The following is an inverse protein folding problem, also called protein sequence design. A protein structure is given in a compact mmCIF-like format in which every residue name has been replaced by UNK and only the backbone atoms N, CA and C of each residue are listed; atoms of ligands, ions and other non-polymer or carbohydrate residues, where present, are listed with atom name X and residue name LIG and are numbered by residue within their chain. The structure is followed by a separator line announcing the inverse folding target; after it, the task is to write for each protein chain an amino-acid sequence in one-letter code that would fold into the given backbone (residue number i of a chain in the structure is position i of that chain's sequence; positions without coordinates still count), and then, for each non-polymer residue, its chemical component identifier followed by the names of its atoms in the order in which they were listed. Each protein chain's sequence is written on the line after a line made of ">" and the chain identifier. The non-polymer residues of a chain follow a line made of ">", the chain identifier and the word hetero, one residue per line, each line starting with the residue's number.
data_IF_536998334575
#
_entry.id   IF_536998334575
#
_cell.length_a   1.000
_cell.length_b   1.000
_cell.length_c   1.000
_cell.angle_alpha   90.00
_cell.angle_beta   90.00
_cell.angle_gamma   90.00
#
_symmetry.space_group_name_H-M   'P 1'
#
loop_
_entity.id
_entity.type
_entity.pdbx_description
1 polymer ?
#
# COMPACT_ATOMS: atom_id res chain seq x y z
N UNK A 1 4.62 -19.99 19.83
CA UNK A 1 3.23 -18.96 20.32
C UNK A 1 2.24 -19.61 20.63
N UNK A 2 1.18 -18.62 20.91
CA UNK A 2 -0.05 -19.61 22.08
C UNK A 2 -1.12 -18.65 21.23
N UNK A 3 -2.34 -19.12 20.89
CA UNK A 3 -3.53 -18.42 20.63
C UNK A 3 -3.24 -17.78 19.68
N UNK A 4 -2.50 -17.87 18.57
CA UNK A 4 -2.34 -16.78 17.84
C UNK A 4 -1.09 -15.85 17.74
N UNK A 5 -0.85 -15.74 18.67
CA UNK A 5 0.08 -14.64 19.31
C UNK A 5 1.77 -15.25 19.51
N UNK A 6 2.81 -14.54 18.84
CA UNK A 6 4.24 -15.15 19.42
C UNK A 6 4.29 -14.92 20.97
N UNK A 7 4.91 -16.20 21.77
CA UNK A 7 4.64 -15.36 23.50
C UNK A 7 6.31 -15.25 23.61
N UNK A 8 7.34 -15.44 22.94
CA UNK A 8 9.10 -15.47 22.66
C UNK A 8 9.66 -15.82 21.62
N UNK A 9 10.09 -14.94 21.56
CA UNK A 9 11.17 -14.93 20.34
C UNK A 9 12.72 -14.77 21.14
N UNK A 10 13.57 -15.92 21.07
CA UNK A 10 14.92 -15.96 21.98
C UNK A 10 15.63 -17.25 21.15
N UNK A 11 17.34 -17.06 21.95
CA UNK A 11 18.26 -17.53 21.19
C UNK A 11 18.38 -19.23 22.10
N UNK A 12 18.00 -20.84 21.34
CA UNK A 12 18.04 -21.69 21.66
C UNK A 12 18.73 -22.17 22.19
N UNK A 13 20.07 -21.85 22.55
CA UNK A 13 21.12 -21.96 22.97
C UNK A 13 21.10 -21.60 24.70
N UNK A 14 20.80 -20.40 24.61
CA UNK A 14 20.08 -19.82 26.04
C UNK A 14 18.87 -20.43 26.77
N UNK A 15 18.15 -20.86 26.43
CA UNK A 15 16.59 -21.22 26.74
C UNK A 15 16.64 -22.83 26.40
N UNK A 16 16.34 -23.72 27.62
CA UNK A 16 15.73 -24.78 27.85
C UNK A 16 14.47 -25.07 27.83
N UNK A 17 14.16 -25.38 26.72
CA UNK A 17 12.13 -25.45 26.78
C UNK A 17 12.00 -26.59 27.43
N UNK A 18 11.03 -26.95 27.97
CA UNK A 18 10.32 -28.41 28.53
C UNK A 18 10.06 -28.87 27.16
N UNK A 19 10.21 -30.36 26.76
CA UNK A 19 9.96 -30.92 25.75
C UNK A 19 8.08 -31.15 25.45
N UNK A 20 7.79 -31.40 27.00
CA UNK A 20 6.44 -31.29 26.87
C UNK A 20 5.29 -30.33 27.55
N UNK A 21 5.88 -29.10 27.08
CA UNK A 21 5.25 -27.66 27.44
C UNK A 21 4.54 -27.37 26.33
N UNK A 22 4.64 -27.93 24.80
CA UNK A 22 3.98 -27.50 24.07
C UNK A 22 3.30 -28.77 23.15
N UNK A 23 1.87 -28.62 22.70
CA UNK A 23 1.23 -29.31 21.81
C UNK A 23 1.99 -29.74 20.40
N UNK A 24 2.40 -28.98 19.79
CA UNK A 24 3.02 -28.83 18.84
C UNK A 24 4.91 -28.54 18.87
N UNK A 25 5.53 -29.00 17.91
CA UNK A 25 7.02 -28.63 17.86
C UNK A 25 7.44 -28.78 16.36
N UNK A 26 7.89 -27.51 15.60
CA UNK A 26 8.28 -27.81 14.07
C UNK A 26 9.80 -27.42 14.17
N UNK A 27 10.34 -28.98 14.00
CA UNK A 27 11.94 -28.54 13.87
C UNK A 27 12.19 -27.95 12.55
N UNK A 28 12.67 -26.44 12.15
CA UNK A 28 13.37 -25.41 11.77
C UNK A 28 15.01 -25.30 11.28
N UNK A 29 15.11 -26.50 11.64
CA UNK A 29 17.05 -26.79 11.66
C UNK A 29 17.61 -26.81 10.02
N UNK A 30 18.14 -25.55 10.09
CA UNK A 30 18.85 -25.18 8.58
C UNK A 30 17.57 -24.29 7.94
N UNK A 31 16.48 -23.95 8.59
CA UNK A 31 15.19 -23.13 7.78
C UNK A 31 15.52 -21.87 8.09
N UNK A 32 14.85 -20.82 6.92
CA UNK A 32 14.93 -19.58 7.69
C UNK A 32 13.41 -19.17 8.25
N UNK A 33 12.72 -18.79 9.55
CA UNK A 33 11.23 -18.52 9.79
C UNK A 33 11.49 -16.80 9.48
N UNK A 34 10.08 -16.26 8.47
CA UNK A 34 9.88 -14.94 8.20
C UNK A 34 8.55 -14.52 8.29
N UNK A 35 8.29 -13.13 8.90
CA UNK A 35 6.94 -12.29 9.60
C UNK A 35 6.49 -12.64 7.94
N UNK A 36 5.10 -13.21 7.73
CA UNK A 36 4.23 -12.61 6.42
C UNK A 36 4.57 -11.68 5.67
N UNK A 37 4.85 -11.31 4.27
CA UNK A 37 5.06 -10.66 3.59
C UNK A 37 3.44 -10.49 3.57
N UNK A 38 3.69 -8.83 2.79
CA UNK A 38 2.52 -7.56 3.22
C UNK A 38 2.47 -7.04 1.59
N UNK A 39 1.49 -7.78 0.68
CA UNK A 39 1.24 -6.56 -0.65
C UNK A 39 0.23 -5.22 -0.01
N UNK A 40 0.97 -4.45 -0.41
CA UNK A 40 0.02 -3.11 0.01
C UNK A 40 -0.61 -2.56 -1.63
N UNK A 41 -1.58 -1.81 -1.27
CA UNK A 41 -2.20 -1.18 -2.92
C UNK A 41 -2.53 -2.31 -3.84
N UNK A 42 -2.84 -3.38 -3.39
CA UNK A 42 -3.59 -4.65 -4.30
C UNK A 42 -4.83 -4.50 -4.19
N UNK A 43 -5.16 -5.28 -5.40
CA UNK A 43 -7.00 -5.46 -6.11
C UNK A 43 -6.99 -7.06 -6.10
N UNK A 44 -6.35 -7.55 -5.20
CA UNK A 44 -6.54 -9.18 -4.79
C UNK A 44 -8.07 -9.42 -4.30
N UNK A 45 -8.64 -10.24 -5.25
CA UNK A 45 -9.91 -10.52 -4.23
C UNK A 45 -10.84 -9.48 -4.67
N UNK A 46 -10.60 -8.89 -5.82
CA UNK A 46 -11.44 -7.62 -6.28
C UNK A 46 -11.66 -8.00 -8.04
N UNK A 47 -10.57 -8.60 -8.44
CA UNK A 47 -10.84 -9.11 -9.62
C UNK A 47 -9.98 -10.39 -9.99
N UNK A 48 -11.13 -11.47 -10.36
CA UNK A 48 -11.04 -12.05 -11.01
C UNK A 48 -10.47 -12.60 -12.35
N UNK A 49 -11.17 -12.27 -13.24
CA UNK A 49 -11.23 -12.29 -14.66
C UNK A 49 -11.17 -11.04 -15.37
N UNK A 50 -10.11 -10.25 -15.78
CA UNK A 50 -9.74 -8.74 -16.10
C UNK A 50 -11.44 -8.90 -17.42
N UNK A 51 -11.25 -9.56 -18.25
CA UNK A 51 -12.11 -9.53 -19.29
C UNK A 51 -13.54 -9.83 -19.20
N UNK A 52 -14.17 -10.17 -18.05
CA UNK A 52 -15.74 -10.69 -17.53
C UNK A 52 -16.17 -8.93 -16.45
N UNK A 53 -16.21 -8.08 -17.24
CA UNK A 53 -16.92 -6.58 -16.17
C UNK A 53 -17.77 -7.05 -14.92
N UNK A 54 -18.65 -8.51 -14.44
CA UNK A 54 -18.86 -9.07 -13.44
C UNK A 54 -17.97 -9.82 -12.48
N UNK A 55 -17.22 -9.71 -12.87
CA UNK A 55 -15.81 -10.31 -11.91
C UNK A 55 -14.57 -9.04 -11.12
N UNK A 56 -15.09 -7.98 -12.08
CA UNK A 56 -14.01 -7.00 -11.78
C UNK A 56 -14.70 -5.92 -11.35
N UNK A 57 -14.45 -5.62 -9.79
CA UNK A 57 -15.22 -5.01 -8.75
C UNK A 57 -13.98 -4.20 -8.09
N UNK A 58 -13.48 -3.36 -8.92
CA UNK A 58 -11.79 -2.47 -8.21
C UNK A 58 -12.20 -1.30 -8.89
N UNK A 59 -13.34 -0.87 -9.71
CA UNK A 59 -13.37 0.07 -9.74
C UNK A 59 -15.36 0.64 -9.70
N UNK A 60 -15.60 2.15 -8.77
CA UNK A 60 -16.81 2.24 -8.99
C UNK A 60 -17.25 3.49 -9.57
N UNK A 61 -18.13 3.78 -10.25
CA UNK A 61 -18.87 4.93 -11.31
C UNK A 61 -18.83 5.89 -10.32
N UNK A 62 -17.85 7.21 -10.56
CA UNK A 62 -18.11 8.37 -10.10
C UNK A 62 -16.39 9.44 -10.16
N UNK A 63 -16.72 10.30 -9.48
CA UNK A 63 -15.07 10.86 -9.61
C UNK A 63 -14.86 10.86 -8.29
N UNK A 64 -15.50 10.92 -7.40
CA UNK A 64 -15.26 10.92 -5.53
C UNK A 64 -15.60 9.97 -4.89
N UNK A 65 -15.43 9.32 -5.08
CA UNK A 65 -16.51 8.00 -4.06
C UNK A 65 -15.30 7.49 -3.11
N UNK A 66 -15.40 8.44 -1.72
CA UNK A 66 -14.17 7.87 -0.40
C UNK A 66 -15.36 7.04 -0.01
N UNK A 67 -16.54 7.24 -0.11
CA UNK A 67 -17.69 5.75 0.69
C UNK A 67 -17.75 4.69 0.05
N UNK A 68 -17.34 4.22 -0.71
CA UNK A 68 -16.84 2.75 -1.70
C UNK A 68 -16.07 2.29 -0.63
N UNK A 69 -15.98 0.86 -0.50
CA UNK A 69 -15.17 0.61 0.57
C UNK A 69 -14.86 -0.89 0.18
N UNK A 70 -13.65 -1.00 -0.35
CA UNK A 70 -13.08 -2.26 -1.02
C UNK A 70 -13.66 -3.65 -0.53
N UNK A 71 -13.46 -3.84 1.02
CA UNK A 71 -13.47 -4.84 1.51
C UNK A 71 -15.18 -5.38 1.17
N UNK A 72 -16.13 -4.91 1.12
CA UNK A 72 -17.33 -5.00 0.45
C UNK A 72 -17.60 -5.92 -0.57
N UNK A 73 -16.75 -5.97 -1.44
CA UNK A 73 -16.45 -6.57 -2.90
C UNK A 73 -15.31 -7.62 -3.01
N UNK A 74 -14.93 -7.98 -1.75
CA UNK A 74 -13.26 -8.51 -1.87
C UNK A 74 -13.89 -10.19 -1.31
N UNK A 75 -13.29 -10.98 -2.34
CA UNK A 75 -13.58 -12.23 -2.33
C UNK A 75 -12.20 -13.21 -1.86
N UNK A 76 -12.74 -13.48 -0.95
CA UNK A 76 -11.63 -14.09 0.25
C UNK A 76 -11.14 -15.43 -0.42
N UNK A 77 -12.12 -16.33 -0.88
CA UNK A 77 -11.79 -17.46 -2.10
C UNK A 77 -11.04 -17.58 -3.35
N UNK A 78 -10.58 -16.51 -3.88
CA UNK A 78 -9.99 -15.81 -5.17
C UNK A 78 -8.55 -17.15 -5.01
N UNK A 79 -9.08 -17.68 -6.79
CA UNK A 79 -8.21 -18.43 -7.06
C UNK A 79 -6.78 -18.00 -7.24
N UNK A 80 -6.70 -16.72 -7.22
CA UNK A 80 -5.33 -15.27 -7.83
C UNK A 80 -4.44 -15.56 -5.96
N UNK A 81 -5.55 -15.84 -4.75
CA UNK A 81 -4.73 -15.86 -3.55
C UNK A 81 -4.36 -16.91 -3.64
N UNK A 82 -4.87 -18.12 -3.88
CA UNK A 82 -3.95 -19.27 -3.39
C UNK A 82 -2.91 -19.62 -4.14
N UNK A 83 -2.26 -19.03 -5.34
CA UNK A 83 -0.91 -18.50 -6.18
C UNK A 83 -0.13 -17.80 -5.53
N UNK A 84 -0.54 -17.08 -4.85
CA UNK A 84 0.67 -15.78 -3.82
C UNK A 84 0.89 -16.50 -2.52
N UNK A 85 0.00 -16.88 -1.49
CA UNK A 85 0.38 -17.27 -0.48
C UNK A 85 1.55 -18.23 -0.21
N UNK A 86 1.63 -19.27 -1.33
CA UNK A 86 3.49 -19.99 -1.23
C UNK A 86 4.10 -19.57 -1.29
N UNK A 87 4.38 -18.37 -1.85
CA UNK A 87 4.89 -17.15 -2.16
C UNK A 87 5.35 -16.29 -0.63
N UNK A 88 5.09 -16.60 0.17
CA UNK A 88 5.22 -15.88 1.59
C UNK A 88 4.48 -14.55 2.06
N UNK A 89 3.47 -14.02 0.67
CA UNK A 89 2.52 -13.42 1.30
C UNK A 89 1.41 -13.44 1.47
N UNK A 90 1.04 -13.47 3.10
CA UNK A 90 0.11 -13.92 4.21
C UNK A 90 -1.37 -12.64 4.43
N UNK A 91 -0.61 -11.20 3.71
CA UNK A 91 -1.59 -10.33 3.83
C UNK A 91 -1.67 -9.31 2.74
N UNK A 92 -2.56 -8.80 2.74
CA UNK A 92 -2.77 -7.35 1.31
C UNK A 92 -3.53 -6.25 2.05
N UNK A 93 -3.36 -4.94 1.56
CA UNK A 93 -4.60 -4.20 1.72
C UNK A 93 -4.83 -4.13 -0.10
N UNK A 94 -6.20 -4.36 0.06
CA UNK A 94 -7.26 -4.51 -0.76
C UNK A 94 -7.66 -2.72 -0.94
N UNK A 95 -7.06 -2.67 -2.33
CA UNK A 95 -6.86 -1.00 -2.59
C UNK A 95 -8.47 -0.86 -3.87
N UNK A 96 -9.23 0.24 -3.37
CA UNK A 96 -10.34 0.40 -4.52
C UNK A 96 -9.76 1.36 -5.93
N UNK A 97 -9.73 1.21 -6.92
CA UNK A 97 -9.62 2.33 -8.17
C UNK A 97 -10.59 3.10 -8.82
N UNK A 98 -9.66 4.09 -10.09
CA UNK A 98 -10.83 4.61 -10.58
C UNK A 98 -11.50 6.07 -9.77
N UNK A 99 -11.82 7.07 -10.70
CA UNK A 99 -12.05 8.43 -10.00
C UNK A 99 -10.76 9.36 -9.64
N UNK A 100 -10.66 10.65 -8.58
CA UNK A 100 -9.65 11.26 -8.32
C UNK A 100 -9.99 10.55 -6.60
N UNK A 101 -10.93 10.52 -6.18
CA UNK A 101 -10.71 9.88 -4.81
C UNK A 101 -11.84 8.59 -4.85
N UNK A 102 -10.77 7.63 -5.18
CA UNK A 102 -11.03 5.96 -5.50
C UNK A 102 -12.19 5.12 -4.01
N UNK A 103 -12.16 5.42 -3.31
CA UNK A 103 -12.09 4.94 -2.16
C UNK A 103 -11.67 4.55 -0.70
N UNK A 104 -11.92 3.38 0.11
CA UNK A 104 -11.78 3.28 1.49
C UNK A 104 -10.61 1.84 0.94
N UNK A 105 -9.77 1.68 1.59
CA UNK A 105 -9.35 0.33 1.68
C UNK A 105 -9.19 -0.18 2.86
N UNK A 106 -8.57 -1.65 3.01
CA UNK A 106 -8.76 -2.26 3.95
C UNK A 106 -7.79 -3.39 3.80
N UNK A 107 -7.58 -3.96 5.21
CA UNK A 107 -6.57 -4.64 5.33
C UNK A 107 -6.92 -6.34 5.67
N UNK A 108 -6.34 -6.99 4.79
CA UNK A 108 -6.64 -8.52 5.06
C UNK A 108 -5.48 -9.44 5.23
N UNK A 109 -5.97 -10.27 5.73
CA UNK A 109 -4.81 -11.78 5.94
C UNK A 109 -5.64 -12.63 4.78
N UNK A 110 -5.14 -13.30 4.30
CA UNK A 110 -5.05 -13.98 3.19
C UNK A 110 -5.67 -15.65 3.06
N UNK A 111 -5.57 -15.94 4.42
CA UNK A 111 -6.05 -17.24 4.84
C UNK A 111 -7.63 -17.33 5.99
N UNK A 112 -8.70 -17.23 5.09
CA UNK A 112 -9.86 -17.05 5.37
C UNK A 112 -11.39 -17.67 4.94
N UNK A 113 -12.42 -17.59 5.46
CA UNK A 113 -13.65 -18.18 4.26
C UNK A 113 -14.04 -17.38 3.99
N UNK A 114 -14.31 -15.84 4.45
CA UNK A 114 -14.98 -14.54 4.20
C UNK A 114 -14.25 -13.44 4.65
N UNK A 115 -14.40 -12.48 4.25
CA UNK A 115 -14.00 -11.03 4.53
C UNK A 115 -14.20 -10.81 5.75
N UNK A 116 -15.35 -10.97 6.66
CA UNK A 116 -15.32 -10.46 7.99
C UNK A 116 -13.90 -11.18 9.18
N UNK A 117 -13.68 -12.42 8.44
CA UNK A 117 -12.70 -13.45 9.20
C UNK A 117 -11.20 -12.73 8.49
N UNK A 118 -11.20 -12.57 7.44
CA UNK A 118 -9.92 -11.84 6.75
C UNK A 118 -9.71 -10.60 7.29
N UNK A 119 -10.67 -9.85 7.71
CA UNK A 119 -10.18 -8.54 8.28
C UNK A 119 -9.29 -8.04 9.18
N UNK A 120 -8.64 -7.38 8.68
CA UNK A 120 -7.29 -6.59 9.89
C UNK A 120 -7.28 -6.01 10.64
N UNK A 121 -7.50 -4.40 9.41
CA UNK A 121 -7.66 -3.10 10.09
C UNK A 121 -8.94 -2.80 8.82
N UNK A 122 -10.13 -2.47 8.89
CA UNK A 122 -11.16 -1.48 8.32
C UNK A 122 -10.77 -0.59 7.96
N UNK A 123 -11.38 0.17 6.09
CA UNK A 123 -11.30 1.45 5.82
C UNK A 123 -9.92 2.21 6.38
N UNK A 124 -8.87 1.98 6.16
CA UNK A 124 -7.45 2.14 6.54
C UNK A 124 -6.62 3.32 6.27
N UNK A 125 -7.73 3.59 5.37
CA UNK A 125 -7.22 5.07 4.41
C UNK A 125 -8.23 4.96 2.89
N UNK A 126 -7.93 6.47 2.58
CA UNK A 126 -8.63 6.89 1.52
C UNK A 126 -7.52 6.63 0.36
N UNK A 127 -7.75 6.75 -1.23
CA UNK A 127 -6.50 6.60 -1.99
C UNK A 127 -7.52 7.78 -2.96
N UNK A 128 -6.42 8.74 -3.12
CA UNK A 128 -6.50 9.97 -4.21
C UNK A 128 -5.85 9.83 -5.21
N UNK A 129 -6.20 10.07 -6.28
CA UNK A 129 -5.42 9.93 -7.57
C UNK A 129 -5.07 11.30 -8.22
N UNK A 130 -3.82 11.85 -7.93
CA UNK A 130 -3.76 13.38 -8.68
C UNK A 130 -3.37 13.07 -10.05
N UNK A 131 -3.35 14.41 -10.57
CA UNK A 131 -3.86 14.53 -12.04
C UNK A 131 -1.93 14.16 -12.53
N UNK A 132 -1.63 13.48 -13.71
CA UNK A 132 -0.60 13.74 -14.74
C UNK A 132 -0.52 14.70 -15.55
N UNK A 133 0.74 15.68 -14.87
CA UNK A 133 1.34 17.01 -15.24
C UNK A 133 1.47 16.43 -16.77
N UNK A 134 1.04 15.61 -17.16
CA UNK A 134 1.51 15.23 -19.20
C UNK A 134 0.32 15.04 -19.42
N UNK A 135 -0.08 14.48 -20.66
CA UNK A 135 -0.90 13.64 -21.20
C UNK A 135 0.01 13.30 -22.75
N UNK A 136 -0.37 12.08 -22.52
CA UNK A 136 -0.25 11.01 -23.92
C UNK A 136 -1.28 11.77 -24.59
N UNK A 137 -1.60 11.64 -26.28
CA UNK A 137 -2.59 11.93 -27.05
C UNK A 137 -2.07 10.27 -27.32
N UNK A 138 -3.07 10.14 -28.51
CA UNK A 138 -3.06 8.64 -29.46
C UNK A 138 -3.77 7.88 -28.40
N UNK A 139 -3.41 6.46 -29.00
CA UNK A 139 -3.65 5.01 -28.19
C UNK A 139 -2.42 3.96 -28.20
N UNK A 140 -2.81 2.48 -27.41
CA UNK A 140 -1.73 2.22 -27.10
C UNK A 140 -0.64 1.52 -28.20
N UNK A 141 -0.92 1.58 -29.54
CA UNK A 141 -0.61 0.60 -30.52
C UNK A 141 0.08 2.15 -31.34
N UNK A 142 -0.33 3.39 -31.39
CA UNK A 142 -0.29 4.60 -32.15
C UNK A 142 -0.05 6.02 -31.08
N UNK A 143 1.40 5.73 -30.34
CA UNK A 143 1.09 6.75 -29.35
C UNK A 143 1.42 8.56 -29.97
N UNK A 144 0.45 8.99 -29.80
CA UNK A 144 0.85 10.35 -29.99
C UNK A 144 1.89 11.19 -29.09
N UNK A 145 1.81 12.63 -29.33
CA UNK A 145 2.62 13.78 -28.76
C UNK A 145 2.33 13.44 -27.12
N UNK A 146 3.62 13.82 -26.30
CA UNK A 146 3.20 14.51 -25.17
C UNK A 146 2.82 15.79 -24.84
N UNK A 147 2.39 16.49 -24.09
CA UNK A 147 1.89 17.14 -24.07
C UNK A 147 1.49 18.40 -22.69
N UNK A 148 1.53 19.09 -22.00
CA UNK A 148 1.22 19.38 -20.63
C UNK A 148 -0.55 19.07 -20.59
N UNK A 149 -1.03 19.10 -19.35
CA UNK A 149 -2.30 18.71 -19.01
C UNK A 149 -2.87 19.89 -18.41
N UNK A 150 -3.33 20.51 -19.44
CA UNK A 150 -3.87 22.22 -19.27
C UNK A 150 -4.79 22.01 -17.82
N UNK A 151 -5.25 21.00 -17.65
CA UNK A 151 -6.72 21.08 -16.93
C UNK A 151 -5.76 20.66 -15.62
N UNK A 152 -4.81 20.29 -15.22
CA UNK A 152 -4.04 20.10 -14.34
C UNK A 152 -4.50 20.81 -12.47
N UNK A 153 -4.62 22.19 -12.74
CA UNK A 153 -4.82 23.12 -11.78
C UNK A 153 -5.88 23.23 -11.65
N UNK A 154 -7.05 23.26 -12.51
CA UNK A 154 -8.17 22.79 -12.34
C UNK A 154 -8.98 21.84 -11.50
N UNK A 155 -8.40 20.64 -11.68
CA UNK A 155 -8.47 19.58 -10.95
C UNK A 155 -8.04 18.64 -9.76
N UNK A 156 -7.01 19.96 -9.64
CA UNK A 156 -6.19 19.99 -8.31
C UNK A 156 -7.44 20.90 -6.97
N UNK A 157 -7.44 21.84 -8.00
CA UNK A 157 -8.64 22.79 -7.11
C UNK A 157 -9.72 21.84 -7.17
N UNK A 158 -10.53 20.95 -7.63
CA UNK A 158 -11.25 20.54 -7.21
C UNK A 158 -11.34 19.29 -6.14
N UNK A 159 -10.38 18.80 -6.52
CA UNK A 159 -9.60 17.40 -5.05
C UNK A 159 -9.56 18.65 -3.91
N UNK A 160 -9.13 19.51 -3.50
CA UNK A 160 -9.26 20.72 -2.46
C UNK A 160 -10.52 21.31 -2.08
N UNK A 161 -10.92 21.78 -2.76
CA UNK A 161 -12.47 22.16 -3.04
C UNK A 161 -13.19 21.15 -1.99
N UNK A 162 -13.26 19.51 -2.80
CA UNK A 162 -13.66 18.42 -2.08
C UNK A 162 -13.52 18.58 -0.39
N UNK A 163 -12.18 18.41 -0.23
CA UNK A 163 -11.82 18.04 1.39
C UNK A 163 -12.28 19.23 2.07
N UNK A 164 -12.08 20.39 1.10
CA UNK A 164 -12.75 21.69 2.37
C UNK A 164 -13.99 21.86 2.66
N UNK A 165 -15.10 21.29 1.51
CA UNK A 165 -16.48 20.81 1.78
C UNK A 165 -16.58 20.06 2.61
N UNK A 166 -15.98 18.91 2.57
CA UNK A 166 -15.77 17.74 3.49
C UNK A 166 -15.07 18.08 4.86
N UNK A 167 -14.51 18.60 4.96
CA UNK A 167 -14.08 19.66 6.59
C UNK A 167 -14.93 20.46 7.36
N UNK A 168 -15.76 21.12 6.11
CA UNK A 168 -16.85 21.91 6.74
C UNK A 168 -18.53 21.81 7.25
N UNK A 169 -18.25 20.44 5.99
CA UNK A 169 -19.79 19.53 6.36
C UNK A 169 -19.68 18.91 7.80
N UNK A 170 -18.36 18.01 8.12
CA UNK A 170 -18.06 17.75 9.54
C UNK A 170 -18.16 18.63 10.26
N UNK A 171 -17.69 19.90 10.69
CA UNK A 171 -17.66 20.69 11.65
C UNK A 171 -18.68 21.50 12.01
N UNK A 172 -19.84 21.44 10.80
CA UNK A 172 -21.31 22.09 11.43
C UNK A 172 -22.62 21.23 11.91
N UNK A 173 -23.39 21.91 11.95
CA UNK A 173 -24.79 21.05 12.27
C UNK A 173 -25.99 20.62 11.10
N UNK A 174 -25.56 19.65 10.49
CA UNK A 174 -26.25 19.22 8.79
C UNK A 174 -27.39 18.84 9.33
N UNK A 175 -28.76 18.76 9.03
CA UNK A 175 -29.31 18.41 8.84
C UNK A 175 -29.75 16.60 8.23
N UNK A 176 -28.89 17.06 7.36
CA UNK A 176 -29.39 15.71 6.43
C UNK A 176 -27.84 15.74 5.97
N UNK A 177 -27.92 13.67 6.24
CA UNK A 177 -26.73 13.08 6.57
C UNK A 177 -26.17 12.82 4.65
N UNK A 178 -24.78 12.96 4.92
CA UNK A 178 -23.92 12.79 3.64
C UNK A 178 -23.21 11.85 3.50
N UNK A 179 -23.20 10.86 3.13
CA UNK A 179 -22.39 9.57 3.13
C UNK A 179 -20.87 9.51 2.49
N UNK A 180 -20.74 10.19 1.72
CA UNK A 180 -19.77 10.85 0.92
C UNK A 180 -18.62 11.69 1.37
N UNK A 181 -19.18 12.50 2.41
CA UNK A 181 -18.52 13.25 3.42
C UNK A 181 -18.10 12.51 4.64
N UNK A 182 -19.10 11.97 5.14
CA UNK A 182 -18.84 11.14 6.49
C UNK A 182 -17.55 9.97 5.91
N UNK A 183 -17.68 9.58 4.94
CA UNK A 183 -16.60 8.71 5.23
C UNK A 183 -14.94 9.47 5.01
N UNK A 184 -15.07 10.69 4.88
CA UNK A 184 -13.59 11.26 5.17
C UNK A 184 -13.52 11.50 6.52
N UNK A 185 -14.29 11.72 7.43
CA UNK A 185 -13.52 12.14 8.74
C UNK A 185 -12.71 11.34 9.39
N UNK A 186 -12.03 9.90 9.03
CA UNK A 186 -11.04 9.53 9.71
C UNK A 186 -9.78 10.28 9.22
N UNK A 187 -9.91 11.08 7.92
CA UNK A 187 -8.24 11.58 7.57
C UNK A 187 -8.43 13.17 8.48
N UNK A 188 -9.34 13.56 9.14
CA UNK A 188 -9.21 14.51 9.84
C UNK A 188 -9.25 14.52 11.48
N UNK A 189 -9.33 13.34 11.98
CA UNK A 189 -9.57 13.14 13.27
C UNK A 189 -8.12 11.95 13.37
N UNK A 190 -7.37 11.93 12.13
CA UNK A 190 -6.31 11.03 12.23
C UNK A 190 -6.64 9.49 12.20
N UNK A 191 -7.60 9.02 12.44
CA UNK A 191 -8.39 7.31 11.92
C UNK A 191 -7.46 6.60 11.31
N UNK A 192 -7.36 7.54 9.77
CA UNK A 192 -7.20 7.31 8.43
C UNK A 192 -6.16 7.78 7.87
N UNK A 193 -5.42 6.94 7.22
CA UNK A 193 -4.27 7.48 6.46
C UNK A 193 -4.88 8.17 4.95
N UNK A 194 -4.32 9.09 4.42
CA UNK A 194 -4.04 9.95 2.87
C UNK A 194 -3.14 8.84 2.19
N UNK A 195 -3.36 8.22 1.71
CA UNK A 195 -3.00 7.88 0.08
C UNK A 195 -2.84 8.11 -0.99
N UNK A 196 -1.67 8.55 -1.62
CA UNK A 196 -1.70 9.78 -2.46
C UNK A 196 -1.04 9.15 -3.66
N UNK A 197 -2.20 8.99 -4.76
CA UNK A 197 -0.94 8.18 -5.91
C UNK A 197 -0.33 9.17 -6.65
N UNK A 198 0.72 9.19 -6.66
CA UNK A 198 1.51 10.57 -7.42
C UNK A 198 3.10 10.12 -7.76
N UNK A 199 3.65 10.05 -8.98
CA UNK A 199 4.75 9.45 -9.36
C UNK A 199 5.72 10.55 -9.23
N UNK A 200 5.36 11.76 -10.30
CA UNK A 200 5.97 12.81 -10.50
C UNK A 200 6.70 13.99 -9.58
N UNK A 201 7.64 14.67 -9.12
CA UNK A 201 7.82 15.50 -7.98
C UNK A 201 6.67 16.53 -7.85
N UNK A 202 5.99 17.34 -8.88
CA UNK A 202 5.37 17.76 -8.92
C UNK A 202 4.16 17.64 -8.27
N UNK A 203 3.43 16.54 -8.85
CA UNK A 203 2.37 15.49 -7.92
C UNK A 203 2.58 15.18 -6.74
N UNK A 204 3.47 14.80 -5.97
CA UNK A 204 3.75 14.76 -4.99
C UNK A 204 3.75 15.77 -3.91
N UNK A 205 4.89 17.46 -4.81
CA UNK A 205 4.70 18.60 -3.75
C UNK A 205 2.92 18.80 -3.57
N UNK A 206 2.63 19.02 -4.62
CA UNK A 206 1.43 19.44 -4.16
C UNK A 206 0.30 18.87 -4.27
N UNK A 207 0.03 17.32 -3.84
CA UNK A 207 -0.20 16.23 -3.26
C UNK A 207 -0.17 16.62 -1.29
N UNK A 208 1.37 16.30 -1.02
CA UNK A 208 1.04 16.89 -0.13
C UNK A 208 0.66 18.52 0.68
N UNK A 209 1.06 19.38 -0.16
CA UNK A 209 0.50 20.78 0.33
C UNK A 209 -0.92 20.68 0.53
N UNK A 210 -1.89 20.54 -0.42
CA UNK A 210 -3.13 19.96 -0.79
C UNK A 210 -3.66 19.57 0.64
N UNK A 211 -2.83 18.42 1.36
CA UNK A 211 -3.26 17.65 2.68
C UNK A 211 -3.15 18.77 3.41
N UNK A 212 -1.76 18.76 4.02
CA UNK A 212 -1.72 19.88 5.06
C UNK A 212 -2.85 20.94 5.03
N UNK A 213 -2.70 21.56 4.04
CA UNK A 213 -3.46 22.68 3.87
C UNK A 213 -4.91 22.83 4.56
N UNK A 214 -5.49 21.65 4.00
CA UNK A 214 -6.62 20.87 4.90
C UNK A 214 -6.80 20.10 5.90
N UNK A 215 -5.28 20.18 6.76
CA UNK A 215 -5.42 19.85 8.17
C UNK A 215 -4.54 18.60 7.80
N UNK A 216 -4.70 17.58 7.29
CA UNK A 216 -4.70 16.16 7.08
C UNK A 216 -3.11 15.72 7.15
N UNK A 217 -2.56 14.82 8.46
CA UNK A 217 -1.47 14.57 8.94
C UNK A 217 -0.63 13.15 8.33
N UNK A 218 -1.49 12.12 8.56
CA UNK A 218 -1.73 10.85 8.20
C UNK A 218 -1.38 10.85 6.32
N UNK A 219 -0.33 10.68 5.75
CA UNK A 219 -0.40 10.99 4.50
C UNK A 219 0.95 9.89 3.95
N UNK A 220 0.12 9.28 3.22
CA UNK A 220 1.73 8.53 2.49
C UNK A 220 1.66 8.51 0.99
N UNK A 221 2.58 8.60 0.34
CA UNK A 221 2.50 8.87 -0.89
C UNK A 221 2.80 7.25 -1.78
N UNK A 222 1.74 7.03 -2.46
CA UNK A 222 2.04 5.50 -3.69
C UNK A 222 2.20 6.00 -4.80
N UNK A 223 3.33 4.89 -5.36
CA UNK A 223 3.95 5.43 -6.50
C UNK A 223 5.18 5.62 -6.36
N UNK A 224 5.33 7.25 -6.64
CA UNK A 224 6.54 8.01 -5.92
C UNK A 224 7.61 7.98 -6.78
N UNK A 225 7.89 7.13 -7.74
CA UNK A 225 9.04 7.40 -9.01
C UNK A 225 9.84 8.20 -8.80
N UNK A 226 9.55 9.85 -8.41
CA UNK A 226 10.46 11.28 -8.00
C UNK A 226 10.73 11.23 -6.52
N UNK A 227 10.21 10.74 -5.82
CA UNK A 227 10.05 11.14 -4.59
C UNK A 227 11.31 11.40 -3.73
N UNK A 228 12.66 11.17 -4.43
CA UNK A 228 13.82 11.32 -3.99
C UNK A 228 14.30 12.57 -4.21
N UNK A 229 13.46 13.12 -5.32
CA UNK A 229 13.23 15.00 -5.73
C UNK A 229 12.82 15.70 -4.62
N UNK A 230 11.69 15.20 -4.03
CA UNK A 230 10.82 15.88 -2.96
C UNK A 230 11.28 14.83 -1.75
N UNK A 231 12.44 14.32 -1.03
CA UNK A 231 12.58 13.97 0.11
C UNK A 231 13.26 14.91 1.10
N UNK A 232 13.14 16.23 0.98
CA UNK A 232 13.18 17.10 1.91
C UNK A 232 11.58 17.45 2.44
N UNK A 233 10.89 17.28 2.06
CA UNK A 233 9.50 17.80 1.88
C UNK A 233 8.97 16.79 2.92
N UNK A 234 9.21 15.20 2.28
CA UNK A 234 8.88 14.29 2.60
C UNK A 234 9.19 13.75 4.19
N UNK A 235 11.00 14.19 4.38
CA UNK A 235 11.18 14.06 5.96
C UNK A 235 10.28 15.19 6.98
N UNK A 236 10.23 16.32 6.43
CA UNK A 236 9.96 17.20 7.48
C UNK A 236 8.87 16.47 8.04
N UNK A 237 7.91 16.58 7.41
CA UNK A 237 6.27 16.09 7.48
C UNK A 237 6.02 14.54 7.57
N UNK A 238 7.03 13.56 7.73
CA UNK A 238 7.01 12.19 8.44
C UNK A 238 6.07 11.31 7.36
N UNK A 239 6.54 11.65 5.75
CA UNK A 239 5.69 10.80 4.90
C UNK A 239 6.26 10.21 4.15
N UNK A 240 5.97 8.52 4.61
CA UNK A 240 6.57 7.29 3.77
C UNK A 240 6.21 7.43 2.04
N UNK A 241 6.89 6.39 1.76
CA UNK A 241 6.58 5.65 0.34
C UNK A 241 6.30 4.58 0.21
N UNK A 242 5.20 3.92 -0.39
CA UNK A 242 4.78 2.92 -1.49
C UNK A 242 5.33 3.14 -1.99
N UNK A 243 6.86 2.46 -2.64
CA UNK A 243 7.25 2.84 -3.57
C UNK A 243 6.59 1.55 -5.11
N UNK A 244 6.17 2.42 -6.05
CA UNK A 244 5.83 0.97 -7.20
C UNK A 244 6.96 0.25 -7.43
N UNK A 245 6.35 -0.98 -8.35
CA UNK A 245 6.93 -1.66 -8.78
C UNK A 245 8.63 -1.22 -9.32
N UNK A 246 9.82 -1.97 -8.97
CA UNK A 246 10.97 -1.74 -9.39
C UNK A 246 11.31 -1.75 -10.89
N UNK A 247 10.66 -3.54 -10.87
CA UNK A 247 10.73 -3.80 -12.37
C UNK A 247 10.01 -3.35 -13.27
N UNK A 248 11.28 -2.16 -13.81
CA UNK A 248 10.44 -1.08 -14.82
C UNK A 248 11.58 -0.34 -15.10
N UNK A 249 10.97 0.51 -16.42
CA UNK A 249 11.87 1.47 -17.51
C UNK A 249 12.15 2.80 -16.37
N UNK A 250 13.37 3.35 -16.64
CA UNK A 250 12.81 5.00 -16.44
C UNK A 250 11.97 5.64 -16.89
N UNK A 251 11.21 6.97 -16.47
CA UNK A 251 10.10 7.23 -16.98
C UNK A 251 10.68 8.51 -18.03
N UNK A 252 12.01 8.60 -18.20
CA UNK A 252 12.51 9.46 -18.98
C UNK A 252 13.71 9.35 -19.60
N UNK A 253 14.24 9.66 -20.19
CA UNK A 253 15.40 9.36 -21.39
C UNK A 253 16.70 9.70 -20.76
N UNK A 254 16.65 10.64 -19.70
CA UNK A 254 17.94 11.57 -19.43
C UNK A 254 18.42 10.50 -17.76
N UNK A 255 17.34 9.99 -17.87
CA UNK A 255 17.25 8.85 -16.52
C UNK A 255 18.12 7.65 -16.27
N UNK A 256 19.19 7.79 -15.44
CA UNK A 256 19.67 5.99 -14.96
C UNK A 256 18.99 5.01 -15.40
N UNK A 257 19.23 3.87 -16.49
CA UNK A 257 18.92 2.92 -16.39
C UNK A 257 18.37 1.96 -15.60
N UNK A 258 19.18 2.11 -14.53
CA UNK A 258 18.90 1.27 -13.05
C UNK A 258 18.45 2.26 -11.86
N UNK A 259 17.88 3.23 -12.58
CA UNK A 259 17.34 4.06 -11.29
C UNK A 259 16.14 3.31 -10.70
N UNK A 260 15.11 2.83 -11.30
CA UNK A 260 14.02 2.26 -10.45
C UNK A 260 14.70 1.16 -9.55
N UNK A 261 15.79 0.40 -10.31
CA UNK A 261 16.03 -0.79 -9.36
C UNK A 261 17.02 -0.07 -7.88
N UNK A 262 17.22 1.09 -8.03
CA UNK A 262 18.17 2.13 -7.10
C UNK A 262 17.53 2.38 -5.99
N UNK A 263 16.44 3.07 -6.50
CA UNK A 263 15.61 3.66 -5.36
C UNK A 263 14.88 3.43 -4.37
N UNK A 264 14.92 2.45 -4.27
CA UNK A 264 14.29 1.76 -2.84
C UNK A 264 15.69 1.70 -1.55
N UNK A 265 16.88 1.87 -2.63
CA UNK A 265 17.72 2.69 -1.50
C UNK A 265 18.37 3.87 -1.19
N UNK A 266 18.00 4.39 -2.24
CA UNK A 266 18.06 5.72 -2.00
C UNK A 266 17.00 6.59 -1.08
N UNK A 267 16.00 6.01 -1.38
CA UNK A 267 15.35 6.49 -0.49
C UNK A 267 15.23 6.00 0.74
N UNK A 268 15.96 4.73 1.13
CA UNK A 268 16.03 4.10 2.56
C UNK A 268 17.22 5.51 3.09
N UNK A 269 17.96 5.34 2.46
CA UNK A 269 19.81 6.04 2.79
C UNK A 269 19.34 7.46 3.25
N UNK A 270 18.42 8.21 2.64
CA UNK A 270 17.85 9.89 2.87
C UNK A 270 16.97 9.28 4.34
N UNK A 271 16.73 8.50 5.08
CA UNK A 271 15.98 8.43 6.14
C UNK A 271 14.43 8.33 5.69
N UNK A 272 13.82 7.96 4.43
CA UNK A 272 12.46 7.71 3.95
C UNK A 272 11.94 6.55 4.58
N UNK A 273 11.18 6.55 5.09
CA UNK A 273 10.17 4.64 5.57
C UNK A 273 9.38 4.37 4.27
N UNK A 274 10.33 3.76 3.26
CA UNK A 274 9.80 2.67 2.21
C UNK A 274 9.06 1.08 2.37
N UNK A 275 8.38 1.06 1.85
CA UNK A 275 7.58 -0.01 1.36
C UNK A 275 7.78 -0.26 -0.18
N UNK A 276 7.50 -1.30 -0.42
CA UNK A 276 7.23 -2.24 -1.61
C UNK A 276 5.82 -2.26 -2.40
N UNK A 277 5.40 -1.60 -3.18
CA UNK A 277 3.86 -2.18 -3.82
C UNK A 277 4.67 -2.73 -4.97
N UNK A 278 3.33 -3.33 -5.88
CA UNK A 278 3.24 -3.89 -7.66
C UNK A 278 2.73 -4.04 -8.18
N UNK A 279 1.90 -2.31 -7.90
CA UNK A 279 1.18 -1.99 -8.96
C UNK A 279 1.20 -2.00 -10.34
N UNK A 280 0.07 -1.95 -11.32
CA UNK A 280 0.23 -1.78 -12.58
C UNK A 280 -0.21 -3.18 -13.60
N UNK A 281 -0.40 -3.40 -14.37
CA UNK A 281 -0.80 -4.35 -15.29
C UNK A 281 -0.47 -5.84 -15.05
N UNK A 282 -1.49 -6.21 -14.57
CA UNK A 282 -1.77 -7.53 -13.84
C UNK A 282 -1.02 -7.76 -12.47
N UNK A 283 -1.40 -6.64 -11.64
CA UNK A 283 -0.48 -6.57 -10.57
C UNK A 283 -1.04 -7.70 -9.94
N UNK A 284 -2.22 -8.30 -9.10
CA UNK A 284 -2.72 -9.23 -8.44
C UNK A 284 -1.85 -10.17 -8.44
N UNK A 285 -2.09 -10.59 -10.09
CA UNK A 285 -1.38 -12.00 -10.62
C UNK A 285 0.00 -11.34 -10.05
N UNK A 286 0.75 -10.67 -10.39
CA UNK A 286 2.33 -10.14 -10.22
C UNK A 286 2.67 -10.46 -8.35
N UNK A 287 1.37 -10.37 -7.56
CA UNK A 287 2.06 -10.02 -6.47
C UNK A 287 2.89 -10.80 -5.91
N UNK A 288 2.76 -12.51 -6.72
CA UNK A 288 3.84 -13.50 -5.19
C UNK A 288 5.05 -13.01 -5.76
N UNK A 289 5.38 -11.96 -6.81
CA UNK A 289 7.05 -11.64 -6.97
C UNK A 289 7.57 -10.49 -5.90
N UNK A 290 6.72 -9.62 -5.54
CA UNK A 290 7.24 -8.86 -4.13
C UNK A 290 8.18 -9.60 -3.40
N UNK A 291 8.64 -10.90 -3.29
CA UNK A 291 10.45 -11.01 -3.03
C UNK A 291 11.52 -10.95 -3.60
N UNK A 292 11.20 -11.17 -4.66
CA UNK A 292 12.22 -11.08 -6.05
C UNK A 292 12.38 -9.27 -6.63
N UNK A 293 11.36 -8.50 -6.07
CA UNK A 293 11.28 -6.91 -6.34
C UNK A 293 12.57 -6.41 -4.83
N UNK A 294 12.24 -7.11 -3.46
CA UNK A 294 13.11 -6.71 -2.48
C UNK A 294 14.68 -7.76 -2.31
N UNK A 295 14.37 -8.64 -2.92
CA UNK A 295 15.65 -9.39 -3.53
C UNK A 295 16.57 -8.29 -4.71
N UNK A 296 15.84 -7.36 -5.42
CA UNK A 296 16.65 -6.87 -6.81
C UNK A 296 17.14 -5.45 -5.87
N UNK A 297 16.09 -5.36 -4.74
CA UNK A 297 17.06 -4.03 -4.18
C UNK A 297 18.07 -4.33 -3.73
N UNK A 298 18.46 -5.41 -2.75
CA UNK A 298 19.86 -5.99 -2.64
C UNK A 298 20.82 -5.91 -3.59
N UNK A 299 20.23 -6.87 -4.79
CA UNK A 299 21.64 -6.86 -5.79
C UNK A 299 21.75 -5.40 -6.24
N UNK A 300 20.97 -4.69 -6.00
CA UNK A 300 21.12 -2.66 -6.29
C UNK A 300 21.54 -2.35 -4.79
N UNK A 301 22.43 -2.85 -3.90
CA UNK A 301 22.98 -2.37 -2.81
C UNK A 301 22.23 -1.93 -1.51
N UNK A 302 21.34 -2.06 -1.22
CA UNK A 302 20.29 -2.26 -0.34
C UNK A 302 20.79 -3.48 0.69
N UNK A 303 20.59 -3.08 1.74
CA UNK A 303 21.56 -4.16 2.93
C UNK A 303 19.64 -5.44 3.03
N UNK A 304 20.46 -6.42 3.49
CA UNK A 304 19.24 -7.73 3.17
C UNK A 304 18.53 -7.28 3.94
N UNK A 305 18.61 -7.17 5.33
CA UNK A 305 17.31 -7.31 5.91
C UNK A 305 16.75 -5.97 5.56
N UNK A 306 16.89 -4.37 5.56
CA UNK A 306 16.30 -3.79 5.32
C UNK A 306 15.43 -3.60 4.03
N UNK A 307 16.35 -4.73 2.68
CA UNK A 307 15.20 -5.32 1.68
C UNK A 307 13.86 -5.93 2.50
N UNK A 308 14.25 -6.63 2.80
CA UNK A 308 13.20 -7.52 3.75
C UNK A 308 12.35 -6.96 4.45
N UNK A 309 12.75 -5.43 5.13
CA UNK A 309 11.63 -4.60 5.96
C UNK A 309 10.74 -3.86 4.65
N UNK A 310 11.01 -3.73 3.65
CA UNK A 310 10.28 -3.06 2.36
C UNK A 310 9.41 -4.00 2.37
N UNK A 311 9.11 -5.16 2.82
CA UNK A 311 7.86 -6.13 2.23
C UNK A 311 7.06 -6.65 3.61
N UNK A 312 8.03 -5.96 4.58
CA UNK A 312 7.07 -6.42 6.08
C UNK A 312 7.07 -5.27 7.08
N UNK A 313 8.27 -5.21 7.90
CA UNK A 313 8.05 -3.92 8.97
C UNK A 313 7.52 -2.54 8.47
N UNK A 314 8.33 -2.12 7.58
CA UNK A 314 8.27 -0.98 6.66
C UNK A 314 6.79 -0.65 6.44
N UNK A 315 6.46 -1.72 5.27
CA UNK A 315 4.96 -1.97 5.03
C UNK A 315 3.64 -1.69 5.77
N UNK A 316 4.15 -2.72 7.22
CA UNK A 316 3.19 -2.62 8.29
C UNK A 316 2.80 -1.53 9.02
N UNK A 317 4.34 -0.36 9.12
CA UNK A 317 4.23 0.77 9.76
C UNK A 317 3.50 2.04 9.01
N UNK A 318 3.28 1.50 7.14
CA UNK A 318 2.93 2.56 6.52
C UNK A 318 1.96 2.34 6.27
N UNK A 319 0.84 1.14 6.71
CA UNK A 319 -0.39 0.45 6.71
C UNK A 319 -0.70 1.10 8.38
N UNK A 320 -0.30 0.89 9.26
CA UNK A 320 -0.72 1.62 10.80
C UNK A 320 -0.94 -0.02 11.13
N UNK A 321 -0.41 -0.54 11.33
CA UNK A 321 -0.64 -2.28 11.42
C UNK A 321 0.87 -3.35 12.23
N UNK A 322 1.63 -2.56 12.38
CA UNK A 322 3.39 -2.54 12.90
C UNK A 322 3.03 -3.13 14.55
N UNK A 323 2.14 -2.63 14.93
CA UNK A 323 2.05 -2.78 16.36
C UNK A 323 1.31 -4.53 16.55
N UNK A 324 0.47 -4.92 15.38
CA UNK A 324 -0.38 -6.80 15.24
C UNK A 324 0.32 -7.31 14.49
N UNK A 325 1.93 -6.58 13.30
CA UNK A 325 2.33 -7.63 12.43
C UNK A 325 3.56 -7.47 11.76
N UNK A 326 3.89 -8.09 10.86
CA UNK A 326 5.13 -7.29 10.04
C UNK A 326 6.62 -7.63 10.43
N UNK A 327 6.39 -8.18 11.59
CA UNK A 327 7.88 -8.72 12.58
C UNK A 327 7.55 -9.54 13.64
N UNK A 328 8.62 -10.26 14.09
CA UNK A 328 9.05 -11.55 14.97
C UNK A 328 9.12 -10.96 16.00
N UNK A 329 8.17 -10.46 16.67
CA UNK A 329 8.04 -9.95 18.56
C UNK A 329 7.07 -10.18 18.99
N UNK A 330 7.41 -10.49 20.46
CA UNK A 330 6.08 -11.03 21.19
C UNK A 330 5.29 -9.86 21.20
N UNK A 331 4.27 -10.70 21.13
CA UNK A 331 2.66 -10.26 21.87
C UNK A 331 2.74 -9.70 20.19
N UNK A 332 2.80 -9.93 19.01
CA UNK A 332 2.18 -10.11 17.68
C UNK A 332 1.89 -11.12 17.29
N UNK A 333 1.12 -11.06 16.07
CA UNK A 333 0.44 -11.56 15.54
C UNK A 333 1.22 -12.98 14.81
N UNK A 334 1.32 -14.33 14.93
CA UNK A 334 1.99 -15.32 14.67
C UNK A 334 2.09 -15.89 12.95
N UNK A 335 1.78 -14.71 12.20
CA UNK A 335 1.62 -14.87 10.84
C UNK A 335 2.94 -14.94 10.12
N UNK A 336 3.20 -16.05 10.01
CA UNK A 336 4.83 -16.62 10.06
C UNK A 336 4.80 -17.77 8.84
N UNK A 337 5.81 -17.50 8.05
CA UNK A 337 6.13 -18.79 7.22
C UNK A 337 7.88 -19.92 7.47
N UNK A 338 7.89 -20.52 7.13
CA UNK A 338 8.94 -21.10 7.30
C UNK A 338 9.30 -21.16 5.74
N UNK A 339 10.69 -21.33 5.52
CA UNK A 339 11.42 -21.18 4.30
C UNK A 339 13.19 -22.16 3.88
#
# INVERSE_FOLDING_TARGET
>A
FKDGKITLVANAQQIKLAKDAYNTTIDATGKHVYPGFIVPNSTLGLVEIDAVKSSDDEEEIGTFNPNVRSIVAYTADSKVIETVRPNGILMAQITPRGGRVSGSSSIVQLDAWHWKEALIKENDGIHINLPATFRRGGWWAEPGSIEPNKEYNKQLQEINAFFKSSKAYLGGTSDSRNLVTEATKGLFDGTQTLFIHADEEKQIVDGIQLALENGIKKIVIVGGFEAYKAAPLLLKNNIGVLLRRIHDLPTNEDQDIDLPYKMAKILTDKGILVGLENSGSKERMSSRNLPFLAGTCVAYGLDKEKALQLITLNTAKLLGIDQQCGSLEEGKDATLFIS
#
